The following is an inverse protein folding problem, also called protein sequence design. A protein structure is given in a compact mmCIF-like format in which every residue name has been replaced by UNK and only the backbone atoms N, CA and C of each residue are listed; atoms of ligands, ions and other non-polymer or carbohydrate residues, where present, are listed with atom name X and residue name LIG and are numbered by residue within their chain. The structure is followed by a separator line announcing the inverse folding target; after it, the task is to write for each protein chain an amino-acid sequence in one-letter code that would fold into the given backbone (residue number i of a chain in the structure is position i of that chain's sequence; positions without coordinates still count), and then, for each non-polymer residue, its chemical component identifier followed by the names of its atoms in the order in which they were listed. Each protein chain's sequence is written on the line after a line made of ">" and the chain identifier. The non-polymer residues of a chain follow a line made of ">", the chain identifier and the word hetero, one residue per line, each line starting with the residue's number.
data_IF_062654904468
#
_entry.id   IF_062654904468
#
_cell.length_a   1.000
_cell.length_b   1.000
_cell.length_c   1.000
_cell.angle_alpha   90.00
_cell.angle_beta   90.00
_cell.angle_gamma   90.00
#
_symmetry.space_group_name_H-M   'P 1'
#
loop_
_entity.id
_entity.type
_entity.pdbx_description
1 polymer ?
#
# COMPACT_ATOMS: atom_id res chain seq x y z
N UNK A 1 -14.60 11.06 -29.86
CA UNK A 1 -14.62 10.07 -30.63
C UNK A 1 -13.33 9.03 -30.09
N UNK A 2 -13.46 8.26 -28.75
CA UNK A 2 -12.03 7.83 -27.83
C UNK A 2 -11.73 6.74 -28.87
N UNK A 3 -10.57 6.35 -29.63
CA UNK A 3 -10.43 5.11 -30.18
C UNK A 3 -10.27 3.68 -29.29
N UNK A 4 -11.06 2.57 -29.45
CA UNK A 4 -10.75 1.99 -28.84
C UNK A 4 -9.48 1.26 -28.14
N UNK A 5 -9.16 0.75 -26.97
CA UNK A 5 -8.11 1.21 -26.58
C UNK A 5 -6.98 -0.31 -26.48
N UNK A 6 -6.26 -0.02 -27.61
CA UNK A 6 -5.31 -1.44 -28.26
C UNK A 6 -5.22 -2.38 -27.05
N UNK A 7 -5.09 -3.65 -26.92
CA UNK A 7 -5.10 -4.77 -25.90
C UNK A 7 -3.53 -4.46 -25.71
N UNK A 8 -2.80 -4.15 -26.41
CA UNK A 8 -1.12 -3.97 -26.38
C UNK A 8 -0.76 -2.81 -25.49
N UNK A 9 -1.97 -1.55 -24.53
CA UNK A 9 -2.05 -0.67 -24.25
C UNK A 9 -2.07 -1.05 -22.78
N UNK A 10 -3.15 -1.57 -22.55
CA UNK A 10 -3.43 -2.13 -21.58
C UNK A 10 -2.88 -3.49 -20.45
N UNK A 11 -1.60 -4.31 -21.52
CA UNK A 11 -1.47 -5.26 -20.39
C UNK A 11 -0.38 -4.56 -19.54
N UNK A 12 0.64 -3.10 -20.20
CA UNK A 12 1.49 -2.91 -19.29
C UNK A 12 0.59 -2.13 -18.41
N UNK A 13 -0.64 -1.14 -18.07
CA UNK A 13 -1.01 -0.48 -17.53
C UNK A 13 -1.48 -2.03 -16.30
N UNK A 14 -2.52 -2.65 -16.38
CA UNK A 14 -2.85 -3.63 -15.98
C UNK A 14 -1.79 -4.47 -14.88
N UNK A 15 -0.48 -4.68 -15.32
CA UNK A 15 0.26 -5.04 -14.69
C UNK A 15 1.22 -3.76 -13.42
N UNK A 16 1.19 -2.74 -14.19
CA UNK A 16 1.42 -1.87 -13.19
C UNK A 16 0.57 -1.72 -12.57
N UNK A 17 -0.70 -1.80 -12.47
CA UNK A 17 -1.07 -1.66 -11.16
C UNK A 17 -1.32 -2.80 -10.46
N UNK A 18 -1.45 -3.99 -11.01
CA UNK A 18 -1.12 -5.61 -10.11
C UNK A 18 0.52 -5.17 -9.40
N UNK A 19 1.71 -4.59 -9.70
CA UNK A 19 2.49 -4.45 -9.09
C UNK A 19 2.21 -3.39 -8.08
N UNK A 20 2.09 -2.39 -8.05
CA UNK A 20 1.43 -1.38 -6.84
C UNK A 20 0.80 -1.82 -5.99
N UNK A 21 -0.25 -2.50 -6.39
CA UNK A 21 -1.25 -3.27 -5.42
C UNK A 21 -1.19 -4.71 -4.37
N UNK A 22 0.23 -5.05 -5.50
CA UNK A 22 0.85 -6.48 -4.80
C UNK A 22 1.37 -6.19 -2.91
N UNK A 23 1.18 -5.06 -2.91
CA UNK A 23 1.40 -4.43 -1.83
C UNK A 23 0.64 -3.71 -1.37
N UNK A 24 0.16 -2.59 -2.37
CA UNK A 24 -1.00 -1.79 -1.61
C UNK A 24 -0.73 -1.05 -0.42
N UNK A 25 -2.04 -0.68 0.21
CA UNK A 25 -1.61 0.25 1.00
C UNK A 25 -1.50 -0.42 2.40
N UNK A 26 -1.62 -1.84 2.50
CA UNK A 26 -1.66 -2.73 3.71
C UNK A 26 -0.04 -3.34 3.71
N UNK A 27 0.67 -3.38 2.98
CA UNK A 27 2.41 -3.71 3.04
C UNK A 27 3.14 -2.89 3.02
N UNK A 28 2.11 -1.46 3.01
CA UNK A 28 2.91 0.21 3.06
C UNK A 28 2.82 0.54 4.95
N UNK A 29 1.77 -0.18 5.20
CA UNK A 29 1.16 -0.51 6.46
C UNK A 29 2.26 -1.14 7.47
N UNK A 30 2.02 -2.63 7.02
CA UNK A 30 2.87 -3.39 7.53
C UNK A 30 4.33 -3.02 7.51
N UNK A 31 4.96 -2.51 6.39
CA UNK A 31 6.04 -1.83 6.56
C UNK A 31 6.79 -0.95 7.76
N UNK A 32 5.33 0.09 7.80
CA UNK A 32 5.79 1.29 8.56
C UNK A 32 5.83 0.59 9.93
N UNK A 33 4.98 -0.13 10.40
CA UNK A 33 4.83 -0.89 11.59
C UNK A 33 6.23 -1.49 12.02
N UNK A 34 6.87 -2.93 11.17
CA UNK A 34 7.96 -3.01 11.17
C UNK A 34 9.60 -1.60 11.31
N UNK A 35 9.29 -0.82 10.54
CA UNK A 35 10.20 0.15 10.62
C UNK A 35 9.95 0.60 12.00
N UNK A 36 9.21 1.23 12.44
CA UNK A 36 8.41 2.61 13.41
C UNK A 36 8.31 1.86 14.95
N UNK A 37 8.16 0.51 14.96
CA UNK A 37 7.57 -0.66 16.23
C UNK A 37 8.63 -1.27 16.17
N UNK A 38 9.42 -2.39 15.55
CA UNK A 38 10.39 -3.14 16.02
C UNK A 38 12.10 -2.44 15.86
N UNK A 39 12.32 -1.88 14.57
CA UNK A 39 13.65 -1.54 14.35
C UNK A 39 13.77 -0.19 14.74
N UNK A 40 12.96 0.82 15.33
CA UNK A 40 13.32 2.66 15.44
C UNK A 40 12.18 2.36 16.39
N UNK A 41 11.93 1.75 17.62
CA UNK A 41 10.79 1.83 18.67
C UNK A 41 10.75 3.03 19.10
N UNK A 42 9.62 4.28 17.92
CA UNK A 42 9.56 5.32 18.24
C UNK A 42 7.75 5.34 18.81
N UNK A 43 7.58 4.21 18.69
CA UNK A 43 5.97 3.80 18.99
C UNK A 43 5.99 2.49 19.67
N UNK A 44 4.84 1.78 20.56
CA UNK A 44 4.95 0.99 20.83
C UNK A 44 3.57 0.11 20.28
N UNK A 45 3.48 -0.97 20.53
CA UNK A 45 2.74 -1.65 19.18
C UNK A 45 1.15 -1.49 19.67
N UNK A 46 0.88 -0.74 20.14
CA UNK A 46 -0.62 -0.36 20.62
C UNK A 46 -0.74 1.35 20.33
N UNK A 47 0.37 1.86 20.47
CA UNK A 47 0.17 2.85 19.79
C UNK A 47 0.28 3.11 18.19
N UNK A 48 0.48 2.34 17.74
CA UNK A 48 0.63 2.01 16.26
C UNK A 48 -0.68 1.53 15.92
N UNK A 49 -1.46 0.69 16.43
CA UNK A 49 -2.79 -0.05 16.17
C UNK A 49 -3.47 1.10 16.88
N UNK A 50 -3.27 1.97 17.37
CA UNK A 50 -4.14 3.01 18.07
C UNK A 50 -4.61 4.26 16.91
N UNK A 51 -3.19 4.59 16.33
CA UNK A 51 -3.18 5.02 15.16
C UNK A 51 -3.44 4.61 13.74
N UNK A 52 -3.57 3.50 13.63
CA UNK A 52 -3.89 2.75 12.20
C UNK A 52 -5.55 2.97 12.74
N UNK A 53 -5.99 2.82 13.42
CA UNK A 53 -7.27 2.21 13.50
C UNK A 53 -8.10 3.71 13.25
N UNK A 54 -7.44 4.74 14.02
CA UNK A 54 -7.56 6.34 14.07
C UNK A 54 -8.03 6.38 12.67
N UNK A 55 -6.67 5.97 11.39
CA UNK A 55 -6.81 6.62 10.50
C UNK A 55 -8.06 5.62 8.95
N UNK A 56 -8.13 4.44 9.75
CA UNK A 56 -9.23 3.60 9.19
C UNK A 56 -10.38 4.16 9.64
N UNK A 57 -11.17 5.15 10.08
CA UNK A 57 -12.41 5.84 10.31
C UNK A 57 -12.61 6.81 9.43
#
# INVERSE_FOLDING_TARGET
>A
MQSSPKLRQCAPTWCKIGLLSFGGPAAQIALMHREIVENKKWLTEEQFLNALNFCML
#
